data_IF_655888588907
#
_entry.id   IF_655888588907
#
_cell.length_a   1.000
_cell.length_b   1.000
_cell.length_c   1.000
_cell.angle_alpha   90.00
_cell.angle_beta   90.00
_cell.angle_gamma   90.00
#
_symmetry.space_group_name_H-M   'P 1'
#
loop_
_entity.id
_entity.type
_entity.pdbx_description
1 polymer ?
#
# COMPACT_ATOMS: atom_id res chain seq x y z
N UNK A 1 -18.63 -30.75 -11.44
CA UNK A 1 -19.00 -29.36 -10.70
C UNK A 1 -17.91 -28.66 -11.15
N UNK A 2 -18.57 -27.43 -11.79
CA UNK A 2 -17.54 -26.22 -12.16
C UNK A 2 -17.55 -25.48 -10.99
N UNK A 3 -16.10 -25.33 -10.48
CA UNK A 3 -16.70 -23.78 -9.84
C UNK A 3 -15.62 -22.83 -10.12
N UNK A 4 -16.33 -21.58 -10.15
CA UNK A 4 -15.61 -20.29 -10.52
C UNK A 4 -14.97 -19.48 -8.92
N UNK A 5 -14.02 -19.20 -9.19
CA UNK A 5 -12.77 -18.97 -7.51
C UNK A 5 -12.24 -17.94 -8.51
N UNK A 6 -11.43 -16.70 -7.76
CA UNK A 6 -10.16 -15.77 -8.66
C UNK A 6 -9.39 -16.95 -8.19
N UNK A 7 -8.12 -16.19 -8.60
CA UNK A 7 -6.78 -17.24 -8.77
C UNK A 7 -6.13 -16.92 -6.68
N UNK A 8 -5.88 -15.95 -6.34
CA UNK A 8 -5.73 -16.15 -4.83
C UNK A 8 -6.70 -17.26 -4.21
N UNK A 9 -8.14 -17.58 -4.38
CA UNK A 9 -8.80 -18.55 -3.76
C UNK A 9 -8.08 -19.44 -4.57
N UNK A 10 -7.79 -20.10 -5.94
CA UNK A 10 -7.57 -20.99 -6.50
C UNK A 10 -6.33 -21.83 -6.00
N UNK A 11 -5.27 -21.07 -5.28
CA UNK A 11 -3.57 -20.72 -5.13
C UNK A 11 -4.38 -21.39 -3.75
N UNK A 12 -4.98 -20.97 -3.03
CA UNK A 12 -5.42 -21.94 -1.40
C UNK A 12 -6.14 -23.07 -1.61
N UNK A 13 -6.53 -23.72 -2.48
CA UNK A 13 -7.44 -24.62 -3.18
C UNK A 13 -6.36 -26.27 -3.27
N UNK A 14 -4.97 -25.65 -3.44
CA UNK A 14 -4.52 -26.62 -4.22
C UNK A 14 -4.21 -28.14 -3.53
N UNK A 15 -5.00 -28.48 -3.05
CA UNK A 15 -5.31 -29.87 -2.19
C UNK A 15 -6.31 -30.21 -3.49
N UNK A 16 -7.13 -29.34 -3.68
CA UNK A 16 -7.87 -30.36 -5.04
C UNK A 16 -7.57 -30.40 -6.74
N UNK A 17 -5.94 -29.76 -7.01
CA UNK A 17 -5.48 -30.02 -7.69
C UNK A 17 -5.24 -31.65 -7.90
N UNK A 18 -4.72 -31.86 -6.63
CA UNK A 18 -4.15 -33.05 -6.53
C UNK A 18 -5.50 -34.61 -6.62
N UNK A 19 -6.84 -34.08 -6.89
CA UNK A 19 -7.91 -34.62 -7.20
C UNK A 19 -8.18 -34.79 -8.40
N UNK A 20 -7.54 -33.80 -9.36
CA UNK A 20 -7.48 -33.75 -10.70
C UNK A 20 -8.91 -33.41 -10.98
N UNK A 21 -8.48 -31.91 -10.35
CA UNK A 21 -9.39 -30.87 -10.85
C UNK A 21 -8.19 -29.44 -11.59
N UNK A 22 -8.89 -29.17 -12.94
CA UNK A 22 -7.94 -28.40 -13.57
C UNK A 22 -8.27 -26.80 -13.09
N UNK A 23 -7.40 -26.32 -12.76
CA UNK A 23 -7.68 -24.64 -12.37
C UNK A 23 -7.43 -23.99 -13.69
N UNK A 24 -8.04 -23.14 -14.04
CA UNK A 24 -8.33 -22.12 -14.93
C UNK A 24 -9.01 -20.35 -14.27
N UNK A 25 -8.68 -19.57 -14.54
CA UNK A 25 -9.24 -18.45 -14.22
C UNK A 25 -9.37 -17.52 -15.56
N UNK A 26 -10.63 -16.18 -15.09
CA UNK A 26 -10.73 -15.59 -16.43
C UNK A 26 -9.75 -15.06 -17.34
N UNK A 27 -8.49 -15.21 -16.74
CA UNK A 27 -7.11 -14.36 -17.40
C UNK A 27 -6.85 -15.54 -18.88
N UNK A 28 -7.14 -16.42 -18.32
CA UNK A 28 -6.92 -17.78 -18.96
C UNK A 28 -8.03 -17.24 -20.00
N UNK A 29 -8.93 -17.47 -19.63
CA UNK A 29 -10.11 -17.57 -20.88
C UNK A 29 -10.89 -16.28 -21.76
N UNK A 30 -9.54 -15.63 -21.40
CA UNK A 30 -10.23 -13.78 -21.63
C UNK A 30 -10.31 -13.75 -23.47
N UNK A 31 -9.15 -14.33 -23.59
CA UNK A 31 -9.10 -14.25 -25.70
C UNK A 31 -10.35 -14.99 -25.97
N UNK A 32 -11.15 -16.27 -24.94
CA UNK A 32 -11.92 -16.80 -25.57
C UNK A 32 -13.23 -16.23 -25.53
N UNK A 33 -13.44 -15.56 -24.43
CA UNK A 33 -14.61 -14.85 -23.91
C UNK A 33 -15.11 -13.60 -25.22
N UNK A 34 -13.63 -13.41 -25.32
CA UNK A 34 -13.70 -11.49 -26.41
C UNK A 34 -14.31 -12.16 -27.84
N UNK A 35 -13.78 -13.61 -28.14
CA UNK A 35 -14.13 -14.08 -29.41
C UNK A 35 -15.67 -14.67 -29.51
N UNK A 36 -16.39 -14.65 -28.06
CA UNK A 36 -17.73 -15.54 -28.71
C UNK A 36 -18.83 -14.02 -28.34
N UNK A 37 -19.01 -13.86 -29.63
CA UNK A 37 -20.55 -13.16 -30.23
C UNK A 37 -21.85 -13.88 -29.68
N UNK A 38 -21.82 -14.68 -28.80
CA UNK A 38 -23.07 -15.19 -28.05
C UNK A 38 -22.88 -15.09 -26.58
N UNK A 39 -22.01 -15.20 -26.08
CA UNK A 39 -21.34 -14.44 -24.80
C UNK A 39 -22.32 -13.24 -23.97
N UNK A 40 -23.14 -13.71 -23.61
CA UNK A 40 -23.14 -12.29 -22.73
C UNK A 40 -22.31 -12.57 -21.13
N UNK A 41 -21.58 -12.60 -21.18
CA UNK A 41 -21.08 -11.63 -19.55
C UNK A 41 -21.62 -11.05 -18.62
N UNK A 42 -21.58 -11.98 -17.11
CA UNK A 42 -22.10 -10.51 -16.34
C UNK A 42 -21.35 -9.33 -16.16
N UNK A 43 -21.32 -8.73 -15.48
CA UNK A 43 -20.69 -7.65 -15.00
C UNK A 43 -19.17 -7.46 -14.27
N UNK A 44 -19.37 -7.90 -13.99
CA UNK A 44 -18.51 -8.48 -13.18
C UNK A 44 -16.92 -9.53 -14.38
N UNK A 45 -18.06 -10.34 -15.12
CA UNK A 45 -16.88 -10.92 -16.51
C UNK A 45 -16.30 -10.12 -17.55
N UNK A 46 -17.21 -9.08 -17.56
CA UNK A 46 -17.18 -8.11 -18.23
C UNK A 46 -16.40 -7.38 -18.15
N UNK A 47 -16.05 -7.12 -16.58
CA UNK A 47 -14.85 -6.06 -16.03
C UNK A 47 -13.52 -6.84 -16.37
N UNK A 48 -13.21 -7.97 -16.02
CA UNK A 48 -12.64 -9.10 -16.01
C UNK A 48 -11.45 -9.16 -17.40
N UNK A 49 -12.67 -9.12 -18.09
CA UNK A 49 -12.01 -9.41 -20.20
C UNK A 49 -11.34 -7.62 -20.37
N UNK A 50 -12.16 -6.90 -19.79
CA UNK A 50 -12.04 -5.24 -20.14
C UNK A 50 -10.85 -5.14 -19.36
N UNK A 51 -10.78 -5.92 -18.41
CA UNK A 51 -9.73 -5.02 -17.38
C UNK A 51 -8.64 -4.15 -17.97
N UNK A 52 -7.92 -2.83 -17.41
CA UNK A 52 -6.79 -2.56 -17.49
C UNK A 52 -6.34 -2.37 -16.28
N UNK A 53 -4.88 -2.25 -16.38
CA UNK A 53 -3.92 -2.09 -15.16
C UNK A 53 -2.68 -1.38 -15.43
N UNK A 54 -2.07 -0.62 -14.89
CA UNK A 54 -0.92 0.15 -14.79
C UNK A 54 0.13 -0.02 -14.05
N UNK A 55 1.14 -0.40 -13.95
CA UNK A 55 2.17 -0.67 -12.81
C UNK A 55 2.49 0.77 -12.22
N UNK A 56 3.01 1.66 -12.06
CA UNK A 56 3.31 2.78 -11.78
C UNK A 56 4.65 2.41 -10.86
N UNK A 57 6.02 2.89 -11.89
CA UNK A 57 6.79 2.77 -10.88
C UNK A 57 7.50 3.53 -9.58
N UNK A 58 7.53 2.67 -8.47
CA UNK A 58 8.10 3.00 -7.16
C UNK A 58 8.74 4.04 -7.06
N UNK A 59 8.27 5.11 -6.41
CA UNK A 59 9.02 6.39 -6.28
C UNK A 59 10.00 6.34 -5.84
N UNK A 60 11.23 6.79 -6.82
CA UNK A 60 12.34 6.55 -6.03
C UNK A 60 12.61 7.32 -4.75
N UNK A 61 13.77 7.01 -4.15
CA UNK A 61 13.55 7.84 -2.79
C UNK A 61 13.85 9.11 -2.76
N UNK A 62 15.04 9.55 -3.80
CA UNK A 62 15.37 10.90 -3.79
C UNK A 62 16.52 11.24 -2.59
N UNK A 63 15.77 12.34 -2.63
CA UNK A 63 16.53 13.10 -1.37
C UNK A 63 16.27 12.79 -0.08
N UNK A 64 14.83 11.88 0.16
CA UNK A 64 14.17 11.84 1.31
C UNK A 64 14.74 10.91 2.56
N UNK A 65 15.94 10.12 1.96
CA UNK A 65 16.33 8.74 2.93
C UNK A 65 15.57 8.22 3.26
N UNK A 66 14.59 7.68 2.75
CA UNK A 66 13.75 6.23 3.19
C UNK A 66 14.95 4.97 2.85
N UNK A 67 15.20 5.21 1.58
CA UNK A 67 15.76 3.61 1.54
C UNK A 67 17.32 3.56 2.32
N UNK A 68 17.98 4.92 2.55
CA UNK A 68 18.67 5.16 3.55
C UNK A 68 18.81 4.21 4.79
N UNK A 69 17.54 4.91 5.31
CA UNK A 69 17.13 4.11 6.45
C UNK A 69 16.79 3.27 6.62
N UNK A 70 15.76 2.83 5.57
CA UNK A 70 15.60 1.33 5.52
C UNK A 70 17.02 0.69 5.74
N UNK A 71 18.21 0.25 4.21
CA UNK A 71 19.29 -0.38 4.39
C UNK A 71 19.69 -0.52 5.79
N UNK A 72 19.55 0.78 6.53
CA UNK A 72 20.45 0.70 7.52
C UNK A 72 20.16 0.16 8.90
N UNK A 73 18.69 0.17 9.15
CA UNK A 73 17.81 -0.58 9.90
C UNK A 73 17.87 -2.17 9.80
N UNK A 74 17.59 -2.47 8.12
CA UNK A 74 17.65 -3.94 8.30
C UNK A 74 19.41 -4.53 8.10
N UNK A 75 20.36 -3.54 7.76
CA UNK A 75 21.41 -4.20 8.06
C UNK A 75 22.21 -4.31 9.50
N UNK A 76 21.38 -3.04 10.61
CA UNK A 76 21.94 -3.30 11.55
C UNK A 76 21.75 -4.75 12.55
N UNK A 77 20.23 -4.67 12.57
CA UNK A 77 19.49 -5.46 13.41
C UNK A 77 19.37 -6.80 12.75
N UNK A 78 20.04 -7.08 11.69
CA UNK A 78 20.30 -8.36 11.17
C UNK A 78 21.36 -8.70 11.56
N UNK A 79 22.26 -7.98 11.79
CA UNK A 79 23.53 -8.59 12.66
C UNK A 79 23.60 -8.74 13.89
N UNK A 80 22.52 -8.79 14.34
CA UNK A 80 22.54 -8.49 15.89
C UNK A 80 21.51 -9.82 16.26
N UNK A 81 21.87 -10.92 17.01
CA UNK A 81 21.79 -12.08 17.51
C UNK A 81 21.63 -12.00 19.05
N UNK A 82 20.24 -11.60 19.65
CA UNK A 82 19.90 -11.72 20.79
C UNK A 82 18.27 -11.94 21.64
N UNK A 83 18.27 -12.04 22.55
CA UNK A 83 17.44 -12.43 23.33
C UNK A 83 16.91 -11.38 24.08
N UNK A 84 17.19 -9.92 23.90
CA UNK A 84 17.18 -9.36 24.95
C UNK A 84 15.78 -8.45 24.67
N UNK A 85 14.50 -8.62 25.19
CA UNK A 85 13.30 -8.48 25.05
C UNK A 85 13.44 -7.18 24.68
N UNK A 86 13.95 -6.06 25.53
CA UNK A 86 13.49 -4.49 25.60
C UNK A 86 14.39 -4.27 23.99
N UNK A 87 15.56 -4.88 23.71
CA UNK A 87 16.05 -4.50 22.70
C UNK A 87 15.36 -4.36 21.16
N UNK A 88 14.68 -6.20 21.31
CA UNK A 88 14.07 -6.38 20.37
C UNK A 88 12.32 -5.54 20.02
N UNK A 89 11.92 -5.06 21.39
CA UNK A 89 10.44 -4.28 21.39
C UNK A 89 11.01 -3.22 20.39
N UNK A 90 12.00 -2.42 20.98
CA UNK A 90 12.49 -1.17 20.30
C UNK A 90 13.22 -1.21 18.93
N UNK A 91 13.38 -2.43 18.58
CA UNK A 91 14.37 -2.63 17.10
C UNK A 91 12.60 -2.54 16.20
N UNK A 92 11.56 -3.32 16.88
CA UNK A 92 10.19 -3.58 16.64
C UNK A 92 9.67 -2.29 16.08
N UNK A 93 9.91 -1.48 17.09
CA UNK A 93 9.47 -0.14 17.36
C UNK A 93 9.82 0.44 16.02
N UNK A 94 11.11 0.66 15.81
CA UNK A 94 11.91 1.86 15.06
C UNK A 94 11.54 0.50 13.27
N UNK A 95 11.12 -0.43 13.46
CA UNK A 95 10.66 -1.00 11.86
C UNK A 95 9.02 -0.36 11.60
N UNK A 96 8.31 -0.47 13.11
CA UNK A 96 7.01 0.35 12.90
C UNK A 96 6.89 1.59 12.13
N UNK A 97 7.93 2.53 13.04
CA UNK A 97 7.75 3.97 12.18
C UNK A 97 8.56 3.56 10.97
N UNK A 98 9.11 3.26 10.39
CA UNK A 98 9.80 3.32 8.88
C UNK A 98 8.58 2.83 7.97
N UNK A 99 7.88 1.53 8.25
CA UNK A 99 6.55 0.72 8.23
C UNK A 99 5.37 2.34 7.97
N UNK A 100 5.28 2.69 8.70
CA UNK A 100 4.32 3.44 8.38
C UNK A 100 4.74 4.70 7.56
N UNK A 101 6.23 5.40 8.11
CA UNK A 101 6.50 6.38 7.14
C UNK A 101 6.50 5.52 5.31
N UNK A 102 6.90 4.29 5.14
CA UNK A 102 6.65 4.14 3.92
C UNK A 102 5.25 4.02 3.20
N UNK A 103 4.10 3.62 4.43
CA UNK A 103 2.93 3.51 3.73
C UNK A 103 2.15 4.53 3.35
N UNK A 104 2.52 6.09 4.10
CA UNK A 104 1.84 6.84 4.24
C UNK A 104 1.76 7.93 3.01
N UNK A 105 0.51 8.13 2.65
CA UNK A 105 -0.28 8.73 1.66
C UNK A 105 -0.40 9.88 2.00
N UNK A 106 -0.94 10.70 2.89
CA UNK A 106 -0.93 12.01 3.19
C UNK A 106 0.23 12.58 3.91
N UNK A 107 0.16 14.24 4.16
CA UNK A 107 1.04 14.65 4.57
C UNK A 107 1.32 14.39 6.20
N UNK A 108 2.15 14.17 7.09
CA UNK A 108 1.53 13.68 8.24
C UNK A 108 1.23 15.43 9.49
N UNK A 109 0.33 15.15 10.02
CA UNK A 109 -0.07 16.01 11.47
C UNK A 109 1.14 15.98 12.15
N UNK A 110 1.40 17.28 12.84
CA UNK A 110 1.98 17.45 13.85
C UNK A 110 2.25 16.48 15.16
N UNK A 111 0.94 16.18 16.34
CA UNK A 111 0.53 14.95 16.74
C UNK A 111 1.25 13.91 16.51
N UNK A 112 1.04 13.51 15.58
CA UNK A 112 1.45 12.02 14.53
C UNK A 112 3.03 12.27 14.30
N UNK A 113 3.71 13.58 13.64
CA UNK A 113 4.85 13.76 14.16
C UNK A 113 5.51 13.93 15.72
N UNK A 114 5.37 13.96 16.54
CA UNK A 114 5.39 14.29 17.67
C UNK A 114 5.36 12.61 17.79
N UNK A 115 4.06 12.07 18.42
CA UNK A 115 4.30 10.46 18.47
C UNK A 115 5.37 9.81 17.61
N UNK A 116 5.83 9.73 16.76
CA UNK A 116 6.35 8.99 16.08
C UNK A 116 7.97 9.63 16.98
N UNK A 117 8.53 10.53 16.67
CA UNK A 117 9.81 11.04 16.92
C UNK A 117 9.64 10.31 18.33
N UNK A 118 8.86 10.51 19.32
CA UNK A 118 9.01 10.01 20.68
C UNK A 118 8.76 8.74 20.73
N UNK A 119 8.87 7.86 19.96
CA UNK A 119 8.79 6.63 19.58
C UNK A 119 10.35 6.28 19.10
N UNK A 120 10.57 7.17 18.18
CA UNK A 120 12.37 7.03 17.64
C UNK A 120 12.83 7.11 18.92
N UNK A 121 12.89 8.46 19.77
CA UNK A 121 13.47 8.65 20.94
C UNK A 121 13.68 7.28 21.99
N UNK A 122 12.52 7.38 22.25
CA UNK A 122 12.43 6.06 23.27
C UNK A 122 13.52 4.76 22.80
N UNK A 123 13.45 4.15 21.24
CA UNK A 123 13.79 3.25 21.12
C UNK A 123 15.50 3.48 20.59
N UNK A 124 15.88 4.55 20.44
CA UNK A 124 17.29 4.85 20.46
C UNK A 124 17.84 4.73 21.89
N UNK A 125 17.15 5.31 23.13
CA UNK A 125 18.02 5.25 24.63
C UNK A 125 18.03 3.81 24.95
N UNK A 126 17.10 3.10 24.25
CA UNK A 126 16.48 1.52 25.20
C UNK A 126 17.57 0.78 24.40
N UNK A 127 17.65 0.68 22.83
CA UNK A 127 19.74 0.38 21.84
C UNK A 127 20.18 1.00 23.08
N UNK A 128 20.58 2.23 23.41
CA UNK A 128 21.94 2.42 23.51
C UNK A 128 21.92 1.76 24.98
N UNK A 129 21.02 1.78 26.14
CA UNK A 129 21.23 0.92 27.07
C UNK A 129 21.46 -0.45 26.97
N UNK A 130 20.86 -0.96 25.58
CA UNK A 130 21.24 -2.89 25.70
C UNK A 130 23.20 -3.02 25.37
N UNK A 131 23.62 -1.87 24.71
CA UNK A 131 24.99 -2.09 24.62
C UNK A 131 25.71 -3.24 23.62
N UNK A 132 24.46 -3.39 22.75
CA UNK A 132 24.53 -4.55 21.76
C UNK A 132 25.29 -4.13 20.45
N UNK A 133 25.12 -2.66 20.18
CA UNK A 133 25.47 -2.02 19.11
C UNK A 133 26.77 -1.86 19.63
N UNK A 134 27.98 -1.68 18.59
CA UNK A 134 29.26 -0.97 18.76
C UNK A 134 28.65 0.57 18.50
N UNK A 135 29.38 1.07 18.96
CA UNK A 135 29.68 2.70 18.90
C UNK A 135 29.77 3.21 17.66
N UNK A 136 30.17 2.65 16.48
CA UNK A 136 30.06 2.88 15.19
C UNK A 136 28.12 2.73 14.60
N UNK A 137 28.19 1.34 14.61
CA UNK A 137 26.70 0.90 14.31
C UNK A 137 25.70 1.83 14.91
N UNK A 138 25.58 2.28 16.05
CA UNK A 138 25.01 3.09 16.69
C UNK A 138 24.94 4.23 16.33
N UNK A 139 26.26 4.88 15.79
CA UNK A 139 26.35 6.09 15.31
C UNK A 139 25.51 6.43 13.94
N UNK A 140 25.65 5.15 13.41
CA UNK A 140 24.64 4.99 11.77
C UNK A 140 23.14 4.71 12.22
N UNK A 141 22.83 4.21 13.35
CA UNK A 141 21.99 4.01 13.90
C UNK A 141 20.95 5.39 14.18
N UNK A 142 21.53 6.26 15.10
CA UNK A 142 20.98 7.72 15.25
C UNK A 142 21.22 8.74 13.85
N UNK A 143 21.75 7.93 12.84
CA UNK A 143 21.69 9.07 11.39
C UNK A 143 20.36 8.61 10.56
N UNK A 144 20.02 7.10 10.56
CA UNK A 144 19.07 6.47 10.12
C UNK A 144 17.71 6.95 10.32
N UNK A 145 17.65 6.84 11.59
CA UNK A 145 16.36 7.78 12.83
C UNK A 145 16.41 9.21 12.44
N UNK A 146 17.73 9.79 12.61
CA UNK A 146 17.54 11.38 11.67
C UNK A 146 16.65 11.58 10.73
N UNK A 147 17.21 10.49 9.77
CA UNK A 147 16.73 10.74 8.61
C UNK A 147 15.65 10.34 8.06
N UNK A 148 14.43 9.37 9.23
CA UNK A 148 13.36 9.14 9.49
C UNK A 148 12.46 10.58 9.95
N UNK A 149 12.74 11.00 11.31
CA UNK A 149 12.89 12.25 11.79
C UNK A 149 12.58 13.56 10.79
N UNK A 150 13.40 13.97 9.58
CA UNK A 150 13.54 14.43 8.75
C UNK A 150 12.18 14.15 7.80
N UNK A 151 11.80 13.20 7.58
CA UNK A 151 11.07 12.73 6.51
C UNK A 151 9.66 12.79 7.49
N UNK A 152 9.46 12.31 8.52
CA UNK A 152 8.21 12.82 8.91
C UNK A 152 7.90 13.77 10.19
N UNK A 153 7.62 15.10 9.06
CA UNK A 153 7.80 16.59 9.18
C UNK A 153 6.40 16.72 9.15
N UNK A 154 5.53 17.72 9.98
CA UNK A 154 4.41 18.20 9.73
C UNK A 154 4.47 18.85 8.31
N UNK A 155 3.04 18.83 7.48
CA UNK A 155 3.21 19.05 6.00
C UNK A 155 4.61 18.87 5.05
N UNK A 156 5.54 17.67 5.26
CA UNK A 156 6.08 17.54 4.42
C UNK A 156 5.34 16.87 3.52
N UNK A 157 5.46 17.24 2.21
CA UNK A 157 5.21 16.47 1.29
C UNK A 157 6.18 15.11 0.57
N UNK A 158 5.58 13.63 0.84
CA UNK A 158 6.64 13.28 0.53
C UNK A 158 6.10 12.60 -1.04
N UNK A 159 7.43 11.87 -1.79
CA UNK A 159 7.14 11.69 -3.32
C UNK A 159 6.09 10.65 -3.44
N UNK A 160 5.80 9.30 -2.72
CA UNK A 160 4.67 8.86 -3.01
C UNK A 160 3.20 9.95 -2.71
N UNK A 161 3.08 10.93 -1.92
CA UNK A 161 1.56 11.49 -2.43
C UNK A 161 1.76 12.48 -3.50
N UNK A 162 3.14 12.93 -4.05
CA UNK A 162 2.90 13.53 -5.17
C UNK A 162 2.79 12.73 -6.32
N UNK A 163 2.86 11.73 -6.37
CA UNK A 163 2.64 10.60 -7.65
C UNK A 163 0.99 10.35 -7.16
N UNK A 164 0.51 10.04 -6.40
CA UNK A 164 -0.46 9.83 -5.86
C UNK A 164 -1.58 11.03 -6.71
N UNK A 165 -1.14 12.30 -6.26
CA UNK A 165 -1.70 13.54 -6.59
C UNK A 165 -1.79 13.37 -8.03
N UNK A 166 -0.77 13.33 -9.00
CA UNK A 166 -0.48 13.46 -9.93
C UNK A 166 -1.51 12.57 -10.37
N UNK A 167 -1.32 11.29 -10.16
CA UNK A 167 -2.83 10.68 -10.83
C UNK A 167 -4.05 10.89 -10.51
N UNK A 168 -4.09 10.89 -9.09
CA UNK A 168 -5.71 11.16 -8.82
C UNK A 168 -6.47 12.72 -9.88
N UNK A 169 -5.32 13.53 -9.68
CA UNK A 169 -5.82 14.61 -10.60
C UNK A 169 -6.12 14.63 -11.82
N UNK A 170 -5.18 13.76 -12.85
CA UNK A 170 -5.42 13.22 -14.04
C UNK A 170 -6.34 12.59 -14.15
N UNK A 171 -7.40 12.18 -13.39
CA UNK A 171 -8.38 11.19 -13.94
C UNK A 171 -9.40 12.11 -13.52
N UNK A 172 -9.73 13.19 -12.34
CA UNK A 172 -10.34 14.02 -11.96
C UNK A 172 -11.14 15.06 -13.24
N UNK A 173 -9.23 15.26 -13.41
CA UNK A 173 -9.69 16.28 -14.30
C UNK A 173 -10.40 15.76 -15.62
N UNK A 174 -10.69 14.71 -15.90
CA UNK A 174 -11.42 14.03 -16.67
C UNK A 174 -12.98 13.35 -16.61
N UNK A 175 -13.28 13.83 -15.20
CA UNK A 175 -14.55 13.60 -14.65
C UNK A 175 -14.74 12.17 -14.32
N UNK A 176 -13.64 11.80 -14.09
CA UNK A 176 -13.53 10.00 -13.84
C UNK A 176 -13.57 9.73 -12.35
N UNK A 177 -14.55 8.88 -11.60
CA UNK A 177 -14.45 8.62 -10.52
C UNK A 177 -13.03 8.41 -9.83
N UNK A 178 -12.89 8.37 -9.06
CA UNK A 178 -11.30 7.68 -7.96
C UNK A 178 -11.26 7.32 -6.72
N UNK A 179 -10.48 6.03 -6.82
CA UNK A 179 -10.54 4.93 -5.60
C UNK A 179 -9.47 5.10 -4.87
N UNK A 180 -8.61 5.43 -3.90
CA UNK A 180 -7.58 5.46 -3.30
C UNK A 180 -7.77 4.42 -2.39
N UNK A 181 -7.17 3.40 -2.37
CA UNK A 181 -6.75 2.25 -1.56
C UNK A 181 -5.72 2.46 -0.39
N UNK A 182 -6.26 2.49 0.82
CA UNK A 182 -4.60 2.73 1.50
C UNK A 182 -5.11 1.53 3.01
N UNK A 183 -3.78 1.54 3.54
CA UNK A 183 -3.88 0.98 4.80
C UNK A 183 -5.16 1.35 5.88
N UNK A 184 -5.88 0.38 6.57
CA UNK A 184 -6.94 0.63 7.87
C UNK A 184 -6.49 1.39 8.40
N UNK A 185 -5.29 1.60 8.85
CA UNK A 185 -4.91 2.36 10.05
C UNK A 185 -5.18 3.61 9.74
N UNK A 186 -4.70 4.31 8.33
CA UNK A 186 -4.62 5.58 8.19
C UNK A 186 -5.91 5.85 6.77
N UNK A 187 -6.47 4.82 6.99
CA UNK A 187 -8.01 5.90 5.84
C UNK A 187 -8.44 7.00 6.56
N UNK A 188 -8.97 6.90 7.64
CA UNK A 188 -9.29 8.29 8.04
C UNK A 188 -8.57 9.27 8.11
N UNK A 189 -7.10 9.45 7.99
CA UNK A 189 -6.55 10.48 8.35
C UNK A 189 -6.39 10.75 6.31
N UNK A 190 -6.04 9.67 6.15
CA UNK A 190 -6.19 10.10 4.58
C UNK A 190 -7.35 10.85 3.49
N UNK A 191 -8.68 9.79 4.36
CA UNK A 191 -9.89 10.55 3.65
C UNK A 191 -9.95 12.07 3.81
N UNK A 192 -9.36 12.65 5.17
CA UNK A 192 -9.48 13.67 5.74
C UNK A 192 -8.44 14.65 5.06
N UNK A 193 -7.31 14.30 4.87
CA UNK A 193 -6.26 14.88 3.77
C UNK A 193 -6.29 15.43 2.45
N UNK A 194 -7.03 14.37 2.09
CA UNK A 194 -7.10 14.17 0.38
C UNK A 194 -8.27 14.82 0.38
N UNK A 195 -9.26 15.04 0.70
CA UNK A 195 -10.54 15.65 0.92
C UNK A 195 -10.23 17.12 0.69
N UNK A 196 -9.93 17.53 1.47
CA UNK A 196 -9.10 18.91 1.59
C UNK A 196 -8.26 19.63 0.62
N UNK A 197 -7.43 18.21 0.49
CA UNK A 197 -6.78 19.28 -0.53
C UNK A 197 -7.45 19.00 -2.06
N UNK A 198 -7.63 18.34 -2.07
CA UNK A 198 -8.94 18.44 -3.86
C UNK A 198 -10.03 19.90 -3.13
N UNK A 199 -10.67 19.59 -2.58
CA UNK A 199 -11.68 21.09 -2.52
C UNK A 199 -10.76 22.10 -2.22
N UNK A 200 -9.46 22.36 -1.64
CA UNK A 200 -8.61 23.06 -1.83
C UNK A 200 -8.26 23.60 -3.54
N UNK A 201 -8.01 22.37 -4.02
CA UNK A 201 -7.52 23.15 -5.57
C UNK A 201 -8.70 23.08 -6.36
N UNK A 202 -9.84 22.86 -6.18
CA UNK A 202 -11.07 22.96 -7.10
C UNK A 202 -11.36 21.91 -7.66
N UNK A 203 -11.30 20.67 -7.11
CA UNK A 203 -11.64 19.62 -7.65
C UNK A 203 -13.38 18.83 -6.56
N UNK A 204 -13.91 18.53 -7.78
CA UNK A 204 -15.39 17.77 -7.22
C UNK A 204 -14.74 16.64 -6.29
N UNK A 205 -15.13 16.82 -4.83
CA UNK A 205 -14.94 15.80 -3.98
C UNK A 205 -15.88 14.20 -3.81
N UNK A 206 -16.83 14.78 -4.58
CA UNK A 206 -17.80 13.29 -5.21
C UNK A 206 -17.31 12.61 -5.86
N UNK A 207 -16.42 13.20 -6.66
CA UNK A 207 -15.46 11.98 -7.56
C UNK A 207 -14.55 11.45 -7.04
N UNK A 208 -14.29 11.67 -6.18
CA UNK A 208 -12.85 10.58 -5.04
C UNK A 208 -13.36 10.07 -3.86
N UNK A 209 -12.96 9.09 -3.50
CA UNK A 209 -13.32 8.12 -1.90
C UNK A 209 -11.75 7.55 -1.79
N UNK A 210 -11.69 7.23 -0.38
CA UNK A 210 -10.63 6.78 -0.27
C UNK A 210 -11.32 5.19 0.74
N UNK A 211 -10.69 4.10 0.98
CA UNK A 211 -10.84 3.46 1.35
C UNK A 211 -10.16 2.27 1.65
N UNK A 212 -10.46 1.53 2.55
CA UNK A 212 -9.47 -0.02 3.19
C UNK A 212 -9.58 -0.98 2.08
N UNK A 213 -8.24 -1.63 2.19
CA UNK A 213 -8.37 -3.20 1.32
C UNK A 213 -9.58 -3.63 1.13
N UNK A 214 -9.97 -4.09 2.94
CA UNK A 214 -11.41 -4.86 3.78
C UNK A 214 -12.57 -4.07 2.75
N UNK A 215 -12.76 -3.28 2.30
CA UNK A 215 -14.02 -2.48 2.16
C UNK A 215 -14.36 -2.81 0.56
N UNK A 216 -12.68 -1.88 -0.13
CA UNK A 216 -12.50 -2.65 -1.53
C UNK A 216 -12.99 -4.02 -1.68
N UNK A 217 -12.38 -4.95 -1.67
CA UNK A 217 -12.94 -6.87 -1.22
C UNK A 217 -14.42 -6.50 -1.02
N UNK A 218 -14.84 -6.23 -0.32
CA UNK A 218 -16.21 -6.17 0.10
C UNK A 218 -17.49 -5.59 -0.83
N UNK A 219 -17.07 -4.89 -2.03
CA UNK A 219 -17.72 -4.29 -3.61
C UNK A 219 -18.58 -3.58 -2.80
N UNK A 220 -18.92 -2.84 -1.97
CA UNK A 220 -20.46 -2.49 -1.06
C UNK A 220 -20.88 -0.91 -2.22
N UNK A 221 -19.15 -0.67 -2.17
CA UNK A 221 -19.76 0.91 -2.88
C UNK A 221 -18.76 1.10 -4.56
N UNK A 222 -18.59 0.06 -5.24
CA UNK A 222 -17.90 0.15 -6.30
C UNK A 222 -18.82 -0.16 -7.05
N UNK A 223 -18.83 0.59 -8.12
CA UNK A 223 -19.84 0.54 -9.35
C UNK A 223 -19.20 -0.23 -10.77
N UNK A 224 -17.70 -0.41 -10.49
CA UNK A 224 -16.85 -1.61 -11.32
C UNK A 224 -16.21 -0.24 -12.71
N UNK A 225 -16.01 0.64 -12.60
CA UNK A 225 -16.21 1.97 -13.59
C UNK A 225 -14.86 3.13 -13.07
N UNK A 226 -14.81 3.02 -11.60
CA UNK A 226 -13.84 3.81 -10.95
C UNK A 226 -12.14 3.10 -11.44
N UNK A 227 -11.13 4.58 -11.43
CA UNK A 227 -9.99 4.24 -11.14
C UNK A 227 -9.32 4.14 -10.39
N UNK A 228 -9.07 2.68 -9.83
CA UNK A 228 -8.48 2.30 -8.37
C UNK A 228 -7.06 2.67 -8.29
N UNK A 229 -6.72 3.35 -7.58
CA UNK A 229 -5.22 3.39 -6.78
C UNK A 229 -5.09 2.71 -5.73
N UNK A 230 -4.32 1.97 -6.29
CA UNK A 230 -3.64 1.00 -4.57
C UNK A 230 -2.08 2.00 -4.06
N UNK A 231 -2.59 2.21 -2.84
CA UNK A 231 -0.99 3.22 -2.39
C UNK A 231 -0.02 2.54 -1.96
N UNK A 232 -0.03 1.30 -2.20
CA UNK A 232 1.50 0.62 -1.84
C UNK A 232 0.99 -0.92 -2.34
N UNK A 233 1.95 -1.86 -1.52
CA UNK A 233 2.27 -2.98 -1.72
C UNK A 233 1.74 -3.61 -0.86
N UNK A 234 0.44 -4.55 -0.35
CA UNK A 234 -0.17 -4.65 0.48
C UNK A 234 0.13 -6.69 0.63
N UNK A 235 1.27 -6.85 0.15
CA UNK A 235 1.93 -8.23 -0.25
C UNK A 235 0.90 -8.85 -0.89
N UNK A 236 1.38 -10.28 -1.91
CA UNK A 236 0.95 -10.68 -2.87
C UNK A 236 -0.73 -11.12 -2.90
N UNK A 237 -0.52 -12.40 -1.86
CA UNK A 237 -1.94 -12.78 -1.81
C UNK A 237 -3.60 -11.36 -1.86
N UNK A 238 -3.33 -10.14 -1.85
CA UNK A 238 -3.73 -9.00 -1.47
C UNK A 238 -3.94 -8.03 -3.25
N UNK A 239 -2.72 -8.44 -3.33
CA UNK A 239 -2.19 -7.77 -4.66
C UNK A 239 -2.79 -8.69 -6.03
N UNK A 240 -2.26 -9.91 -6.18
CA UNK A 240 -2.64 -11.07 -6.81
C UNK A 240 -4.73 -10.97 -6.88
N UNK A 241 -5.30 -10.94 -5.70
CA UNK A 241 -6.64 -10.68 -5.25
C UNK A 241 -7.38 -9.42 -5.90
N UNK A 242 -6.69 -8.67 -6.10
CA UNK A 242 -7.07 -7.41 -6.49
C UNK A 242 -7.04 -7.47 -7.90
N UNK A 243 -5.79 -8.29 -8.57
CA UNK A 243 -5.70 -8.41 -9.76
C UNK A 243 -6.68 -8.89 -10.71
N UNK A 244 -6.97 -10.24 -9.88
CA UNK A 244 -8.03 -11.43 -10.32
C UNK A 244 -9.48 -10.77 -9.93
N UNK A 245 -9.91 -9.63 -9.15
CA UNK A 245 -11.32 -10.16 -8.62
C UNK A 245 -12.35 -9.67 -9.67
N UNK A 246 -11.92 -8.72 -10.38
CA UNK A 246 -12.55 -8.50 -11.07
C UNK A 246 -13.74 -7.33 -10.24
N UNK A 247 -13.42 -6.48 -9.32
CA UNK A 247 -14.07 -5.40 -8.42
C UNK A 247 -13.75 -4.07 -9.35
N UNK A 248 -12.80 -3.78 -9.94
CA UNK A 248 -12.94 -2.67 -10.53
C UNK A 248 -12.17 -3.39 -11.92
N UNK A 249 -12.24 -2.29 -13.22
CA UNK A 249 -11.44 -2.19 -14.31
C UNK A 249 -10.36 -1.42 -15.09
N UNK A 250 -9.79 -0.30 -14.00
CA UNK A 250 -9.14 0.17 -14.09
C UNK A 250 -8.28 0.40 -12.80
N UNK A 251 -7.13 -0.37 -12.65
CA UNK A 251 -6.02 -0.76 -11.38
C UNK A 251 -5.03 -0.16 -11.82
N UNK A 252 -4.17 0.80 -10.60
CA UNK A 252 -3.28 1.52 -10.33
C UNK A 252 -2.65 1.09 -9.08
N UNK A 253 -1.04 0.52 -9.15
CA UNK A 253 -0.30 -0.19 -8.27
C UNK A 253 0.85 0.74 -7.61
#
# INVERSE_FOLDING_TARGET
VIGFCDRWTLNRLGDLIGQGFLPFDWGDCKDVAKKSKRCVLSPVQKRMVERQHEIVLPVQDGDTGLFYAQNTLYGLFGAVDTDDDDFLQAEQSLFGVLGAAIRMTEAPDERYCDQQTGIITDSLETIRQSRLLGREDFSELEQACAALRRIIRPGNRMPKEQQIYDLVTRFLNSELPVVLVVDRNRATDAYRYWHDELVHNGYDPRLFSVMTTRDYFSGHNLNGDEYVIFSGWYGSGIMDRALHSGMATNLFF
#
